data_IF_204325932533
#
_entry.id   IF_204325932533
#
_cell.length_a   1.000
_cell.length_b   1.000
_cell.length_c   1.000
_cell.angle_alpha   90.00
_cell.angle_beta   90.00
_cell.angle_gamma   90.00
#
_symmetry.space_group_name_H-M   'P 1'
#
loop_
_entity.id
_entity.type
_entity.pdbx_description
1 polymer ?
#
# COMPACT_ATOMS: atom_id res chain seq x y z
N UNK A 1 6.14 1.76 -3.60
CA UNK A 1 5.84 1.82 -4.78
C UNK A 1 6.03 0.22 -5.74
N UNK A 2 4.77 -0.33 -6.49
CA UNK A 2 5.13 -1.67 -6.81
C UNK A 2 5.22 -1.52 -8.12
N UNK A 3 6.35 -2.33 -9.00
CA UNK A 3 5.97 -2.41 -10.80
C UNK A 3 5.57 -4.38 -10.71
N UNK A 4 4.46 -4.22 -11.72
CA UNK A 4 4.52 -6.04 -12.05
C UNK A 4 4.93 -6.01 -13.54
N UNK A 5 4.81 -7.17 -13.70
CA UNK A 5 4.37 -7.75 -15.28
C UNK A 5 5.61 -7.51 -16.15
N UNK A 6 5.71 -8.06 -17.10
CA UNK A 6 6.81 -7.79 -18.11
C UNK A 6 7.63 -7.03 -18.90
N UNK A 7 6.04 -6.26 -18.86
CA UNK A 7 6.42 -4.62 -19.62
C UNK A 7 7.63 -4.00 -19.19
N UNK A 8 7.76 -3.71 -18.28
CA UNK A 8 8.98 -2.98 -17.28
C UNK A 8 9.92 -4.20 -16.87
N UNK A 9 9.38 -5.36 -16.14
CA UNK A 9 10.81 -5.85 -15.74
C UNK A 9 10.95 -6.66 -16.58
N UNK A 10 11.30 -6.98 -17.85
CA UNK A 10 11.81 -7.11 -19.07
C UNK A 10 13.47 -6.08 -19.23
N UNK A 11 12.97 -4.97 -19.33
CA UNK A 11 13.38 -3.80 -19.17
C UNK A 11 14.69 -3.63 -18.11
N UNK A 12 13.93 -3.90 -16.88
CA UNK A 12 14.86 -3.92 -15.58
C UNK A 12 16.17 -4.73 -15.47
N UNK A 13 15.31 -6.43 -16.15
CA UNK A 13 16.41 -7.50 -16.25
C UNK A 13 17.65 -7.27 -17.35
N UNK A 14 17.07 -6.55 -18.64
CA UNK A 14 18.48 -6.06 -19.47
C UNK A 14 19.44 -5.31 -18.78
N UNK A 15 19.39 -4.23 -17.23
CA UNK A 15 20.51 -4.11 -16.52
C UNK A 15 21.71 -4.98 -16.54
N UNK A 16 21.56 -5.95 -15.60
CA UNK A 16 22.36 -6.96 -15.34
C UNK A 16 22.35 -8.62 -16.29
N UNK A 17 21.50 -7.93 -17.56
CA UNK A 17 22.17 -8.96 -18.37
C UNK A 17 21.02 -10.99 -18.11
N UNK A 18 19.87 -10.32 -17.22
CA UNK A 18 19.09 -11.47 -16.65
C UNK A 18 18.47 -12.15 -18.27
N UNK A 19 17.87 -13.09 -18.14
CA UNK A 19 17.30 -13.56 -19.73
C UNK A 19 15.74 -13.54 -19.02
N UNK A 20 14.67 -13.03 -20.41
CA UNK A 20 13.19 -13.07 -20.03
C UNK A 20 12.56 -13.10 -20.96
N UNK A 21 11.45 -13.56 -21.14
CA UNK A 21 9.82 -13.81 -22.05
C UNK A 21 10.02 -12.54 -22.91
N UNK A 22 10.15 -12.47 -24.46
CA UNK A 22 9.57 -11.36 -25.20
C UNK A 22 8.27 -11.04 -24.65
N UNK A 23 7.74 -9.09 -24.98
CA UNK A 23 6.62 -9.06 -24.43
C UNK A 23 6.76 -7.50 -25.11
N UNK A 24 5.27 -7.48 -26.04
CA UNK A 24 4.83 -6.73 -26.48
C UNK A 24 3.62 -5.23 -25.71
N UNK A 25 3.75 -4.45 -25.42
CA UNK A 25 2.89 -3.71 -25.19
C UNK A 25 1.12 -3.14 -25.38
N UNK A 26 0.65 -2.32 -24.80
CA UNK A 26 -0.71 -2.47 -24.85
C UNK A 26 -1.11 -1.66 -25.95
N UNK A 27 -0.28 -1.01 -27.06
CA UNK A 27 0.14 -0.34 -28.12
C UNK A 27 0.44 -1.04 -29.03
N UNK A 28 0.70 -2.71 -29.16
CA UNK A 28 1.04 -3.37 -30.06
C UNK A 28 0.26 -3.58 -31.13
N UNK A 29 0.64 -3.30 -32.60
CA UNK A 29 0.05 -3.81 -33.41
C UNK A 29 -0.46 -5.38 -34.32
N UNK A 30 -1.75 -5.33 -34.81
CA UNK A 30 -1.56 -6.81 -35.27
C UNK A 30 -0.39 -7.62 -35.77
N UNK A 31 0.03 -7.28 -36.77
CA UNK A 31 1.45 -7.71 -37.30
C UNK A 31 2.67 -7.83 -36.51
N UNK A 32 3.12 -7.33 -35.01
CA UNK A 32 3.89 -7.46 -33.75
C UNK A 32 3.04 -8.15 -33.14
N UNK A 33 1.92 -8.77 -32.69
CA UNK A 33 1.24 -10.14 -32.46
C UNK A 33 1.43 -10.86 -33.13
N UNK A 34 0.60 -11.08 -34.81
CA UNK A 34 1.23 -11.83 -35.61
C UNK A 34 2.94 -12.54 -35.46
N UNK A 35 3.61 -11.58 -35.65
CA UNK A 35 4.78 -12.08 -35.59
C UNK A 35 5.64 -13.10 -34.23
N UNK A 36 4.93 -11.93 -33.26
CA UNK A 36 5.37 -13.18 -32.20
C UNK A 36 4.77 -13.99 -32.06
N UNK A 37 3.40 -14.45 -31.92
CA UNK A 37 2.62 -15.72 -31.97
C UNK A 37 3.75 -16.82 -33.21
N UNK A 38 4.05 -16.16 -34.47
CA UNK A 38 5.14 -16.91 -35.56
C UNK A 38 6.08 -17.68 -34.64
N UNK A 39 7.19 -16.70 -33.91
CA UNK A 39 8.27 -17.41 -33.39
C UNK A 39 7.99 -17.87 -32.25
N UNK A 40 7.28 -17.84 -31.64
CA UNK A 40 6.71 -18.81 -29.99
C UNK A 40 5.99 -19.57 -30.35
N UNK A 41 4.87 -19.23 -31.28
CA UNK A 41 3.73 -20.64 -31.65
C UNK A 41 3.02 -20.43 -30.34
N UNK A 42 3.04 -20.15 -28.85
CA UNK A 42 1.91 -19.81 -27.80
C UNK A 42 2.18 -18.30 -27.03
N UNK A 43 1.48 -17.57 -27.11
CA UNK A 43 1.63 -16.08 -26.34
C UNK A 43 0.70 -16.51 -25.11
N UNK A 44 0.81 -15.36 -24.39
CA UNK A 44 0.02 -15.03 -23.04
C UNK A 44 -0.28 -13.49 -22.78
N UNK A 45 -1.65 -13.29 -22.99
CA UNK A 45 -2.00 -12.12 -22.50
C UNK A 45 -2.31 -11.69 -21.06
N UNK A 46 -2.14 -10.75 -20.73
CA UNK A 46 -2.22 -10.30 -19.21
C UNK A 46 -2.65 -8.95 -19.40
N UNK A 47 -3.20 -8.12 -18.32
CA UNK A 47 -3.85 -7.55 -17.68
C UNK A 47 -3.16 -6.23 -17.20
N UNK A 48 -2.91 -5.21 -17.56
CA UNK A 48 -1.98 -4.50 -16.89
C UNK A 48 -2.64 -3.46 -15.74
N UNK A 49 -2.10 -3.45 -14.51
CA UNK A 49 -2.94 -3.55 -13.66
C UNK A 49 -1.95 -1.91 -13.06
N UNK A 50 -2.05 -0.41 -12.35
CA UNK A 50 -1.90 0.21 -11.90
C UNK A 50 -1.34 -0.42 -10.46
N UNK A 51 -0.08 -0.09 -9.83
CA UNK A 51 0.07 -0.67 -7.93
C UNK A 51 0.25 -2.17 -7.73
N UNK A 52 -0.04 -3.02 -9.17
CA UNK A 52 0.82 -4.39 -8.95
C UNK A 52 -0.15 -5.34 -8.20
N UNK A 53 -0.98 -5.57 -9.02
CA UNK A 53 -2.53 -6.33 -8.66
C UNK A 53 -1.72 -8.00 -8.73
N UNK A 54 -1.62 -8.94 -7.93
CA UNK A 54 -1.20 -10.33 -7.82
C UNK A 54 -2.13 -11.65 -8.26
N UNK A 55 -1.84 -12.53 -8.04
CA UNK A 55 -3.00 -13.66 -8.38
C UNK A 55 -4.16 -13.74 -9.31
N UNK A 56 -3.39 -13.36 -10.63
CA UNK A 56 -4.19 -12.83 -12.20
C UNK A 56 -4.62 -14.27 -12.59
N UNK A 57 -3.76 -15.41 -12.45
CA UNK A 57 -4.08 -16.45 -13.02
C UNK A 57 -5.45 -17.40 -12.58
N UNK A 58 -5.57 -17.40 -10.74
CA UNK A 58 -6.49 -17.66 -10.22
C UNK A 58 -7.93 -16.98 -10.46
N UNK A 59 -7.44 -15.87 -10.84
CA UNK A 59 -8.79 -15.06 -11.03
C UNK A 59 -9.50 -15.33 -12.54
N UNK A 60 -8.82 -16.12 -13.61
CA UNK A 60 -9.10 -16.34 -14.82
C UNK A 60 -9.04 -15.12 -15.93
N UNK A 61 -7.95 -14.42 -15.10
CA UNK A 61 -7.44 -13.15 -15.98
C UNK A 61 -5.91 -13.43 -16.97
N UNK A 62 -5.87 -14.27 -17.27
CA UNK A 62 -4.34 -14.96 -17.95
C UNK A 62 -5.08 -15.55 -19.21
N UNK A 63 -5.14 -15.17 -20.27
CA UNK A 63 -5.23 -15.19 -22.08
C UNK A 63 -4.76 -16.01 -22.16
N UNK A 64 -4.78 -17.01 -23.46
CA UNK A 64 -3.65 -17.83 -24.09
C UNK A 64 -4.10 -17.87 -25.49
N UNK A 65 -3.02 -17.68 -26.31
CA UNK A 65 -3.88 -17.40 -27.73
C UNK A 65 -2.47 -18.46 -28.65
N UNK A 66 -2.80 -19.28 -29.84
CA UNK A 66 -1.77 -19.43 -30.70
C UNK A 66 -1.69 -19.38 -32.09
N UNK A 67 -3.18 -18.31 -32.45
CA UNK A 67 -3.52 -17.06 -33.67
C UNK A 67 -3.91 -15.79 -33.10
N UNK A 68 -3.86 -15.01 -34.00
CA UNK A 68 -4.37 -13.65 -34.31
C UNK A 68 -5.64 -13.39 -33.39
N UNK A 69 -6.48 -14.12 -34.31
CA UNK A 69 -7.86 -14.00 -33.84
C UNK A 69 -8.12 -14.23 -32.45
N UNK A 70 -7.35 -15.47 -31.76
CA UNK A 70 -7.58 -15.60 -30.25
C UNK A 70 -7.29 -14.38 -29.48
N UNK A 71 -5.95 -14.22 -29.76
CA UNK A 71 -5.17 -12.70 -29.42
C UNK A 71 -6.20 -12.06 -28.89
N UNK A 72 -6.60 -11.53 -29.80
CA UNK A 72 -7.26 -9.82 -30.19
C UNK A 72 -8.51 -9.84 -29.03
N UNK A 73 -9.12 -11.39 -29.36
CA UNK A 73 -10.42 -12.08 -28.44
C UNK A 73 -9.98 -11.54 -27.25
N UNK A 74 -8.88 -12.15 -26.95
CA UNK A 74 -8.47 -11.78 -25.19
C UNK A 74 -7.50 -10.69 -24.87
N UNK A 75 -7.70 -10.10 -25.73
CA UNK A 75 -7.28 -8.53 -25.49
C UNK A 75 -8.46 -7.95 -25.44
N UNK A 76 -9.47 -8.21 -26.15
CA UNK A 76 -10.71 -7.24 -25.88
C UNK A 76 -11.29 -7.66 -24.74
N UNK A 77 -11.31 -9.02 -24.09
CA UNK A 77 -11.88 -9.34 -22.80
C UNK A 77 -11.18 -9.17 -21.24
N UNK A 78 -9.58 -8.84 -21.78
CA UNK A 78 -8.60 -8.44 -21.02
C UNK A 78 -9.18 -7.11 -20.14
N UNK A 79 -8.94 -6.40 -21.32
CA UNK A 79 -8.02 -4.62 -21.73
C UNK A 79 -8.94 -4.12 -20.47
N UNK A 80 -10.10 -3.98 -20.06
CA UNK A 80 -10.60 -3.05 -18.62
C UNK A 80 -11.38 -4.31 -18.13
N UNK A 81 -10.19 -5.45 -17.79
CA UNK A 81 -10.74 -6.35 -16.42
C UNK A 81 -10.49 -5.22 -15.70
N UNK A 82 -11.95 -6.58 -14.09
CA UNK A 82 -11.81 -5.76 -13.14
C UNK A 82 -10.97 -7.14 -12.20
N UNK A 83 -10.34 -6.94 -11.36
CA UNK A 83 -9.80 -7.70 -10.14
C UNK A 83 -10.01 -7.15 -8.89
N UNK A 84 -10.55 -7.74 -7.86
CA UNK A 84 -10.27 -7.64 -6.57
C UNK A 84 -9.47 -8.58 -5.65
N UNK A 85 -8.37 -8.16 -5.24
CA UNK A 85 -7.79 -8.49 -3.69
C UNK A 85 -7.87 -8.07 -2.70
N UNK A 86 -8.17 -9.04 -2.03
CA UNK A 86 -8.55 -8.65 -0.74
C UNK A 86 -9.93 -7.37 -0.48
N UNK A 87 -9.85 -6.40 -0.07
CA UNK A 87 -10.57 -5.37 -0.16
C UNK A 87 -9.84 -4.33 -1.28
N UNK A 88 -9.16 -4.48 -2.16
CA UNK A 88 -8.81 -3.46 -3.31
C UNK A 88 -9.47 -4.05 -4.50
N UNK A 89 -9.97 -2.99 -5.49
CA UNK A 89 -10.96 -3.32 -6.51
C UNK A 89 -9.81 -2.61 -7.49
N UNK A 90 -9.45 -2.97 -8.75
CA UNK A 90 -8.60 -2.50 -9.40
C UNK A 90 -9.00 -3.01 -10.81
N UNK A 91 -8.77 -2.15 -11.81
CA UNK A 91 -9.31 -2.16 -13.17
C UNK A 91 -7.88 -1.99 -14.10
N UNK A 92 -8.13 -3.02 -14.97
CA UNK A 92 -7.12 -2.87 -15.94
C UNK A 92 -6.89 -1.95 -16.76
N UNK A 93 -6.10 -1.25 -17.58
CA UNK A 93 -5.91 -0.22 -18.32
C UNK A 93 -4.81 -0.92 -19.64
N UNK A 94 -5.08 -1.19 -20.18
CA UNK A 94 -4.27 -2.38 -20.93
C UNK A 94 -4.41 -3.77 -20.63
N UNK A 95 -3.31 -4.31 -21.83
CA UNK A 95 -2.91 -5.82 -22.14
C UNK A 95 -1.49 -5.47 -22.25
N UNK A 96 -0.78 -6.96 -21.91
CA UNK A 96 0.62 -7.46 -22.62
C UNK A 96 0.89 -8.29 -23.36
N UNK A 97 1.17 -8.55 -24.41
CA UNK A 97 1.27 -9.85 -25.38
C UNK A 97 2.58 -10.57 -25.01
N UNK A 98 2.84 -11.85 -23.89
CA UNK A 98 3.99 -12.55 -24.03
C UNK A 98 4.22 -13.70 -24.37
N UNK A 99 5.48 -13.47 -24.91
CA UNK A 99 5.83 -15.19 -25.15
C UNK A 99 5.61 -16.28 -24.67
N UNK A 100 5.44 -17.04 -25.07
CA UNK A 100 5.28 -18.84 -24.04
C UNK A 100 6.91 -19.31 -24.24
N UNK A 101 7.00 -19.88 -22.90
CA UNK A 101 8.33 -20.18 -22.74
C UNK A 101 8.35 -21.94 -21.97
N UNK A 102 8.40 -22.64 -23.50
CA UNK A 102 8.39 -24.00 -22.93
C UNK A 102 9.33 -24.31 -22.11
N UNK A 103 8.88 -25.28 -21.18
CA UNK A 103 9.92 -25.48 -20.07
C UNK A 103 9.69 -26.73 -19.02
N UNK A 104 10.36 -27.59 -18.99
CA UNK A 104 10.34 -28.80 -18.30
C UNK A 104 10.13 -28.36 -16.24
N UNK A 105 10.82 -27.14 -16.12
CA UNK A 105 11.15 -26.75 -14.82
C UNK A 105 10.72 -25.17 -14.99
N UNK A 106 9.78 -25.10 -13.52
CA UNK A 106 9.34 -23.83 -13.31
C UNK A 106 10.00 -23.83 -11.94
N UNK A 107 10.82 -22.18 -11.47
CA UNK A 107 11.88 -21.61 -10.20
C UNK A 107 11.23 -20.65 -9.87
N UNK A 108 10.75 -20.52 -8.51
CA UNK A 108 10.00 -19.05 -7.62
C UNK A 108 11.54 -19.30 -7.47
N UNK A 109 12.09 -17.27 -7.84
CA UNK A 109 13.32 -16.64 -7.00
C UNK A 109 12.54 -15.07 -6.48
N UNK A 110 13.30 -14.88 -4.94
CA UNK A 110 12.86 -13.75 -4.71
C UNK A 110 14.02 -12.83 -3.72
N UNK A 111 14.20 -12.11 -3.50
CA UNK A 111 15.07 -11.26 -2.53
C UNK A 111 14.00 -9.91 -2.15
N UNK A 112 14.15 -10.19 -0.69
CA UNK A 112 13.76 -9.03 0.32
C UNK A 112 14.66 -8.40 1.59
N UNK A 113 14.42 -7.60 2.19
CA UNK A 113 14.85 -7.26 3.49
C UNK A 113 14.00 -8.33 5.01
N UNK A 114 14.88 -9.19 5.18
CA UNK A 114 14.03 -9.55 6.25
C UNK A 114 14.06 -9.26 7.74
N UNK A 115 13.27 -8.81 8.05
CA UNK A 115 12.80 -8.75 9.86
C UNK A 115 13.56 -9.35 10.75
N UNK A 116 13.32 -11.04 9.97
CA UNK A 116 13.34 -11.81 11.13
C UNK A 116 15.18 -12.66 11.07
N UNK A 117 16.21 -12.40 10.40
CA UNK A 117 17.28 -12.27 9.90
C UNK A 117 18.02 -10.79 9.78
N UNK A 118 17.26 -10.26 10.05
CA UNK A 118 17.82 -8.38 10.07
C UNK A 118 19.16 -8.62 8.73
N UNK A 119 18.37 -8.85 7.55
CA UNK A 119 19.34 -9.17 6.52
C UNK A 119 18.79 -9.45 5.34
N UNK A 120 19.12 -8.88 3.93
CA UNK A 120 18.75 -9.60 2.48
C UNK A 120 18.41 -11.18 2.78
N UNK A 121 17.18 -11.46 2.07
CA UNK A 121 17.16 -12.69 2.17
C UNK A 121 16.48 -13.61 1.14
N UNK A 122 17.36 -14.38 0.38
CA UNK A 122 16.75 -14.73 -1.05
C UNK A 122 15.72 -16.03 -0.45
N UNK A 123 14.55 -15.61 -1.04
CA UNK A 123 13.57 -17.07 -0.91
C UNK A 123 13.96 -17.92 -2.60
N UNK A 124 14.11 -19.39 -2.42
CA UNK A 124 14.16 -19.80 -3.67
C UNK A 124 13.36 -21.29 -3.64
N UNK A 125 12.67 -21.12 -4.61
CA UNK A 125 11.99 -22.85 -5.19
C UNK A 125 12.00 -23.77 -6.04
N UNK A 126 12.38 -24.36 -6.27
CA UNK A 126 11.99 -25.39 -7.99
C UNK A 126 10.87 -25.61 -8.29
N UNK A 127 10.07 -25.30 -7.34
CA UNK A 127 8.58 -25.19 -8.09
C UNK A 127 8.19 -23.82 -8.06
N UNK A 128 7.96 -23.28 -9.16
CA UNK A 128 7.69 -22.15 -9.34
C UNK A 128 6.25 -22.00 -10.38
N UNK A 129 6.04 -21.21 -10.67
CA UNK A 129 4.54 -21.35 -11.33
C UNK A 129 3.00 -21.52 -10.49
N UNK A 130 3.40 -20.91 -8.66
CA UNK A 130 2.27 -21.23 -8.14
C UNK A 130 2.40 -20.21 -6.79
N UNK A 131 2.20 -20.00 -6.21
CA UNK A 131 1.90 -19.54 -4.51
C UNK A 131 3.12 -20.21 -3.66
N UNK A 132 3.96 -19.16 -3.55
CA UNK A 132 5.43 -19.71 -2.89
C UNK A 132 4.86 -20.01 -1.51
N UNK A 133 3.81 -19.45 -0.36
CA UNK A 133 3.10 -20.05 0.45
C UNK A 133 1.78 -21.40 0.39
N UNK A 134 1.89 -22.16 -0.76
CA UNK A 134 1.56 -23.39 -0.36
C UNK A 134 2.38 -24.62 -1.61
N UNK A 135 3.76 -24.00 -1.47
CA UNK A 135 4.52 -25.14 -1.77
C UNK A 135 4.78 -25.56 -0.61
N UNK A 136 5.62 -26.90 -0.21
CA UNK A 136 5.73 -27.47 0.61
C UNK A 136 6.87 -27.42 1.39
N UNK A 137 6.90 -26.38 2.57
CA UNK A 137 8.45 -26.04 3.43
C UNK A 137 9.85 -26.67 2.76
N UNK A 138 10.05 -27.92 2.46
CA UNK A 138 10.50 -28.66 2.42
C UNK A 138 11.38 -28.46 0.75
N UNK A 139 10.65 -27.86 -0.13
CA UNK A 139 11.32 -27.69 -0.85
C UNK A 139 11.58 -25.87 -1.56
N UNK A 140 11.47 -25.04 0.00
CA UNK A 140 11.38 -24.06 -0.04
C UNK A 140 13.20 -23.50 0.71
N UNK A 141 13.79 -22.65 0.24
CA UNK A 141 14.73 -22.28 0.42
C UNK A 141 14.97 -20.75 1.15
N UNK A 142 15.18 -19.94 2.34
CA UNK A 142 14.89 -18.61 2.84
C UNK A 142 16.33 -18.78 3.39
N UNK A 143 17.58 -18.18 2.59
CA UNK A 143 18.88 -17.91 3.22
C UNK A 143 19.42 -16.40 2.96
N UNK A 144 19.34 -16.22 4.03
CA UNK A 144 20.02 -14.62 4.52
C UNK A 144 21.25 -14.62 3.47
N UNK A 145 21.80 -13.09 3.51
CA UNK A 145 23.28 -13.06 2.81
C UNK A 145 23.93 -11.86 2.92
N UNK A 146 24.95 -11.83 3.39
CA UNK A 146 25.51 -10.15 3.54
C UNK A 146 25.27 -9.52 2.37
N UNK A 147 25.01 -8.23 2.65
CA UNK A 147 24.50 -7.34 2.22
C UNK A 147 25.74 -6.33 1.57
N UNK A 148 26.96 -6.08 2.25
CA UNK A 148 27.90 -5.72 1.46
C UNK A 148 28.77 -6.72 0.67
N UNK A 149 29.06 -8.06 0.93
CA UNK A 149 29.26 -8.79 -0.21
C UNK A 149 28.23 -9.26 -1.39
N UNK A 150 27.02 -9.53 -1.33
CA UNK A 150 26.09 -9.60 -2.09
C UNK A 150 25.66 -11.71 -2.21
N UNK A 151 24.42 -11.47 -2.89
CA UNK A 151 24.10 -12.96 -3.28
C UNK A 151 25.03 -13.56 -3.81
N UNK A 152 26.39 -14.47 -2.84
CA UNK A 152 27.32 -15.38 -3.76
C UNK A 152 26.46 -16.85 -4.54
N UNK A 153 27.13 -16.93 -5.54
CA UNK A 153 26.75 -18.04 -6.45
C UNK A 153 26.67 -19.82 -5.25
N UNK A 154 27.60 -19.63 -4.48
CA UNK A 154 27.76 -21.19 -3.50
C UNK A 154 26.90 -20.99 -2.73
N UNK A 155 26.20 -19.68 -2.19
CA UNK A 155 24.84 -19.58 -1.53
C UNK A 155 23.46 -20.29 -1.97
N UNK A 156 23.56 -19.64 -3.82
CA UNK A 156 22.50 -20.42 -4.75
C UNK A 156 22.70 -21.78 -4.46
N UNK A 157 24.13 -22.50 -4.71
CA UNK A 157 23.70 -23.84 -5.05
C UNK A 157 23.44 -24.46 -3.98
N UNK A 158 24.06 -24.28 -2.76
CA UNK A 158 23.88 -24.67 -1.37
C UNK A 158 22.07 -24.92 -1.14
N UNK A 159 21.71 -24.14 -1.35
CA UNK A 159 20.48 -23.62 -1.46
C UNK A 159 19.44 -24.91 -2.34
N UNK A 160 19.78 -24.70 -3.51
CA UNK A 160 19.43 -25.44 -4.55
C UNK A 160 19.72 -27.30 -4.34
N UNK A 161 20.42 -27.49 -3.49
CA UNK A 161 20.79 -28.63 -3.42
C UNK A 161 20.46 -29.23 -2.13
N UNK A 162 20.10 -28.46 -1.14
CA UNK A 162 19.30 -28.40 0.05
C UNK A 162 18.06 -28.90 0.37
N UNK A 163 17.06 -28.25 -0.85
CA UNK A 163 15.69 -28.34 -1.11
C UNK A 163 15.48 -29.51 -2.64
N UNK A 164 16.59 -30.42 -2.95
CA UNK A 164 16.31 -31.33 -3.41
C UNK A 164 16.05 -30.61 -5.24
N UNK A 165 16.75 -29.63 -5.62
CA UNK A 165 16.46 -29.35 -6.96
C UNK A 165 17.18 -30.38 -7.87
N UNK A 166 16.42 -30.29 -9.01
CA UNK A 166 16.87 -30.88 -10.41
C UNK A 166 18.66 -30.81 -10.56
N UNK A 167 19.36 -31.49 -10.72
CA UNK A 167 21.03 -31.43 -11.11
C UNK A 167 21.25 -30.11 -12.38
N UNK A 168 20.39 -30.61 -13.53
CA UNK A 168 20.25 -29.94 -14.60
C UNK A 168 20.20 -28.57 -14.61
N UNK A 169 19.61 -28.17 -13.28
CA UNK A 169 19.28 -26.47 -13.25
C UNK A 169 19.99 -25.74 -12.75
N UNK A 170 20.73 -26.37 -11.31
CA UNK A 170 21.60 -25.54 -10.44
C UNK A 170 22.75 -24.74 -11.29
N UNK A 171 23.74 -25.49 -12.25
CA UNK A 171 24.48 -24.37 -12.72
C UNK A 171 24.05 -23.04 -13.52
N UNK A 172 22.76 -23.76 -14.48
CA UNK A 172 22.17 -22.31 -14.76
C UNK A 172 21.96 -21.25 -13.97
N UNK A 173 21.21 -21.59 -13.11
CA UNK A 173 20.52 -20.93 -11.92
C UNK A 173 21.86 -19.92 -11.01
N UNK A 174 22.83 -20.76 -10.88
CA UNK A 174 23.89 -20.51 -10.14
C UNK A 174 24.74 -19.18 -10.96
N UNK A 175 24.65 -19.16 -11.73
CA UNK A 175 25.38 -18.52 -12.94
C UNK A 175 24.72 -16.83 -13.40
N UNK A 176 23.25 -16.76 -13.40
CA UNK A 176 22.59 -16.24 -13.20
C UNK A 176 21.83 -15.55 -11.93
N UNK A 177 20.99 -16.29 -11.16
CA UNK A 177 20.31 -15.64 -9.81
C UNK A 177 21.42 -14.71 -9.14
N UNK A 178 23.15 -14.51 -8.78
CA UNK A 178 23.68 -13.60 -8.04
C UNK A 178 23.41 -12.17 -8.66
N UNK A 179 23.26 -11.87 -10.09
CA UNK A 179 23.02 -10.87 -10.50
C UNK A 179 21.94 -10.01 -10.40
N UNK A 180 21.23 -10.66 -9.88
CA UNK A 180 20.12 -10.13 -9.26
C UNK A 180 19.68 -9.11 -8.07
N UNK A 181 21.05 -9.62 -7.58
CA UNK A 181 21.26 -8.55 -5.94
C UNK A 181 21.60 -7.44 -6.65
N UNK A 182 22.58 -7.04 -7.54
CA UNK A 182 22.87 -5.82 -8.54
C UNK A 182 21.80 -4.84 -8.96
N UNK A 183 20.81 -5.79 -9.49
CA UNK A 183 19.55 -4.89 -9.43
C UNK A 183 18.93 -4.47 -8.44
N UNK A 184 18.64 -5.29 -7.53
CA UNK A 184 18.07 -4.75 -5.93
C UNK A 184 18.80 -4.29 -5.06
N UNK A 185 19.88 -3.89 -5.30
CA UNK A 185 20.90 -3.57 -4.46
C UNK A 185 20.84 -1.58 -4.97
N UNK A 186 21.30 -2.13 -6.39
CA UNK A 186 22.03 -0.66 -6.87
C UNK A 186 20.84 0.29 -7.45
N UNK A 187 19.35 -0.20 -7.29
CA UNK A 187 18.09 0.88 -7.65
C UNK A 187 17.52 0.91 -6.49
N UNK A 188 17.55 0.30 -5.03
CA UNK A 188 16.58 0.44 -4.21
C UNK A 188 15.92 -0.07 -3.78
N UNK A 189 15.93 -1.41 -4.67
CA UNK A 189 14.31 -2.17 -4.46
C UNK A 189 14.04 -2.83 -2.87
N UNK A 190 12.84 -2.55 -2.65
CA UNK A 190 12.68 -3.22 -1.42
C UNK A 190 12.03 -4.90 -1.66
N UNK A 191 11.56 -5.34 -2.32
CA UNK A 191 11.12 -6.38 -3.09
C UNK A 191 11.65 -6.89 -4.69
N UNK A 192 12.13 -7.63 -4.72
CA UNK A 192 12.14 -8.64 -6.08
C UNK A 192 11.87 -10.03 -6.66
N UNK A 193 10.77 -9.90 -7.09
CA UNK A 193 10.41 -11.62 -7.40
C UNK A 193 10.14 -12.16 -8.59
N UNK A 194 10.95 -13.10 -9.43
CA UNK A 194 10.22 -14.02 -10.56
C UNK A 194 9.82 -14.92 -10.08
N UNK A 195 8.20 -15.32 -10.43
CA UNK A 195 7.28 -16.03 -10.90
C UNK A 195 7.02 -16.52 -11.83
N UNK A 196 7.27 -17.21 -12.49
CA UNK A 196 8.08 -18.38 -12.66
C UNK A 196 9.39 -17.70 -13.53
N UNK A 197 10.45 -18.33 -12.98
CA UNK A 197 11.81 -18.48 -13.45
C UNK A 197 11.41 -19.89 -14.64
N UNK A 198 11.45 -20.31 -16.08
CA UNK A 198 11.22 -20.89 -16.86
C UNK A 198 12.60 -21.09 -17.67
N UNK A 199 12.81 -22.80 -16.97
CA UNK A 199 14.35 -23.50 -17.69
C UNK A 199 13.90 -23.96 -19.08
N UNK A 200 14.45 -22.66 -19.93
CA UNK A 200 14.51 -23.03 -21.47
C UNK A 200 15.54 -23.79 -22.06
N UNK A 201 15.36 -24.80 -22.32
CA UNK A 201 16.34 -25.77 -23.31
C UNK A 201 15.92 -25.60 -25.28
N UNK A 202 17.71 -25.38 -25.15
CA UNK A 202 18.43 -24.90 -26.69
C UNK A 202 18.11 -26.21 -27.36
N UNK A 203 18.30 -26.71 -28.48
CA UNK A 203 18.35 -27.14 -29.49
C UNK A 203 19.73 -28.25 -28.94
N UNK A 204 20.66 -28.10 -28.27
CA UNK A 204 21.66 -28.47 -27.97
C UNK A 204 21.51 -29.08 -26.47
N UNK A 205 20.14 -29.39 -25.83
CA UNK A 205 19.89 -29.87 -24.35
C UNK A 205 20.13 -28.93 -23.15
N UNK A 206 21.40 -27.49 -23.64
CA UNK A 206 21.11 -26.42 -22.49
C UNK A 206 20.28 -25.82 -21.88
N UNK A 207 20.03 -25.57 -20.80
CA UNK A 207 19.19 -24.90 -20.13
C UNK A 207 19.44 -23.43 -19.70
N UNK A 208 18.52 -22.29 -20.11
CA UNK A 208 18.86 -20.83 -19.37
C UNK A 208 17.69 -20.68 -18.93
N UNK A 209 17.70 -20.29 -17.46
CA UNK A 209 16.70 -19.53 -16.83
C UNK A 209 16.32 -18.35 -17.91
N UNK A 210 14.88 -18.15 -17.82
CA UNK A 210 14.32 -17.21 -18.53
C UNK A 210 12.73 -16.44 -17.31
N UNK A 211 13.17 -15.44 -16.92
CA UNK A 211 11.71 -14.60 -16.57
C UNK A 211 11.14 -14.61 -17.00
N UNK A 212 9.10 -15.06 -16.70
CA UNK A 212 8.38 -14.96 -17.37
C UNK A 212 7.44 -13.82 -16.55
N UNK A 213 7.50 -13.65 -15.07
CA UNK A 213 7.02 -13.12 -14.61
C UNK A 213 7.98 -11.87 -13.44
N UNK A 214 7.39 -10.74 -13.35
CA UNK A 214 8.39 -9.96 -12.34
C UNK A 214 7.36 -9.07 -11.80
N UNK A 215 7.67 -9.05 -10.81
CA UNK A 215 7.81 -8.15 -9.36
C UNK A 215 8.32 -7.17 -8.31
N UNK A 216 8.49 -6.29 -8.81
CA UNK A 216 9.17 -5.42 -7.53
C UNK A 216 8.96 -4.40 -7.11
N UNK A 217 9.24 -4.04 -5.54
CA UNK A 217 9.07 -2.88 -5.05
C UNK A 217 10.24 -1.72 -4.57
N UNK A 218 9.66 -0.45 -4.48
CA UNK A 218 9.94 0.49 -4.40
C UNK A 218 10.28 1.19 -3.22
N UNK A 219 11.04 1.80 -1.97
CA UNK A 219 10.84 2.59 -1.38
C UNK A 219 10.68 4.13 -1.84
N UNK A 220 9.98 4.88 -1.80
CA UNK A 220 9.60 6.20 -2.18
C UNK A 220 10.20 7.16 -2.09
N UNK A 221 10.88 7.39 -1.04
CA UNK A 221 11.84 8.46 -0.43
C UNK A 221 13.42 7.90 -0.96
N UNK A 222 13.41 6.64 -1.69
CA UNK A 222 14.54 5.81 -1.68
C UNK A 222 14.91 6.98 -3.43
N UNK A 223 16.33 7.59 -3.45
CA UNK A 223 16.04 8.03 -4.85
C UNK A 223 16.98 7.14 -5.77
N UNK A 224 17.04 6.39 -5.38
CA UNK A 224 18.37 5.33 -7.04
C UNK A 224 17.16 4.75 -7.77
N UNK A 225 16.15 4.64 -7.64
CA UNK A 225 15.29 4.18 -8.80
C UNK A 225 14.98 4.93 -9.38
N UNK A 226 15.27 6.11 -9.29
CA UNK A 226 15.05 7.13 -10.17
C UNK A 226 15.89 7.30 -11.42
N UNK A 227 16.51 6.26 -11.27
CA UNK A 227 18.20 6.15 -12.15
C UNK A 227 17.80 4.83 -13.62
N UNK A 228 16.77 4.25 -12.95
CA UNK A 228 16.03 3.10 -13.80
C UNK A 228 15.34 3.56 -14.88
N UNK A 229 14.61 5.34 -15.41
CA UNK A 229 14.26 5.69 -16.36
C UNK A 229 13.15 5.79 -16.55
N UNK A 230 12.43 4.82 -15.93
CA UNK A 230 10.82 4.54 -15.69
C UNK A 230 9.99 5.82 -16.04
N UNK A 231 8.95 5.57 -16.73
CA UNK A 231 7.99 6.78 -16.50
C UNK A 231 7.21 7.08 -15.48
N UNK A 232 7.34 8.40 -15.07
CA UNK A 232 6.67 9.34 -13.68
C UNK A 232 5.52 8.21 -13.06
N UNK A 233 4.59 8.13 -14.12
CA UNK A 233 3.12 7.64 -14.35
C UNK A 233 3.11 6.42 -13.41
N UNK A 234 3.76 5.66 -13.52
CA UNK A 234 4.36 3.97 -12.96
C UNK A 234 4.41 4.12 -10.97
N UNK A 235 5.05 5.58 -11.03
CA UNK A 235 5.05 5.95 -9.39
C UNK A 235 4.29 6.48 -8.62
N UNK A 236 2.99 7.29 -9.65
CA UNK A 236 2.27 8.46 -8.98
C UNK A 236 1.31 7.58 -8.44
N UNK A 237 1.32 7.77 -7.51
CA UNK A 237 -0.07 7.29 -6.42
C UNK A 237 -1.10 7.93 -7.30
N UNK A 238 -2.51 7.09 -6.54
CA UNK A 238 -3.71 7.72 -7.16
C UNK A 238 -4.45 7.94 -5.54
N UNK A 239 -3.76 9.38 -5.11
CA UNK A 239 -4.44 9.93 -4.25
C UNK A 239 -5.54 10.53 -4.65
N UNK A 240 -6.80 10.24 -3.50
CA UNK A 240 -7.73 11.63 -3.83
C UNK A 240 -7.62 12.77 -3.29
N UNK A 241 -8.64 13.79 -4.13
CA UNK A 241 -8.20 14.86 -3.77
C UNK A 241 -7.90 14.99 -2.29
N UNK A 242 -8.54 14.64 -1.43
CA UNK A 242 -8.39 14.76 0.42
C UNK A 242 -6.86 14.76 0.20
N UNK A 243 -6.27 13.30 -0.18
CA UNK A 243 -4.92 13.16 0.14
C UNK A 243 -3.92 14.19 -0.66
N UNK A 244 -4.41 14.57 -2.08
CA UNK A 244 -3.56 15.86 -2.89
C UNK A 244 -3.17 16.51 -1.92
N UNK A 245 -4.21 17.27 -1.09
CA UNK A 245 -4.60 18.31 -0.37
C UNK A 245 -3.44 18.67 0.76
N UNK A 246 -3.73 17.55 1.68
CA UNK A 246 -2.92 16.98 2.95
C UNK A 246 -1.21 17.35 2.39
N UNK A 247 -1.18 16.12 1.49
CA UNK A 247 0.55 15.92 0.81
C UNK A 247 0.73 17.39 0.39
N UNK A 248 0.71 18.61 -0.33
CA UNK A 248 0.84 19.67 -0.28
C UNK A 248 1.19 20.37 1.12
N UNK A 249 0.84 19.93 2.15
CA UNK A 249 1.60 20.45 3.42
C UNK A 249 2.42 19.60 4.06
N UNK A 250 3.15 19.17 3.21
CA UNK A 250 4.81 18.49 3.91
C UNK A 250 5.27 19.56 3.78
N UNK A 251 6.32 20.03 4.57
CA UNK A 251 7.42 19.86 5.31
C UNK A 251 8.22 19.82 5.73
N UNK A 252 8.98 20.64 6.16
CA UNK A 252 10.25 19.73 7.35
C UNK A 252 10.09 19.60 8.78
N UNK A 253 8.04 20.04 8.83
CA UNK A 253 8.44 20.24 10.68
C UNK A 253 6.84 19.32 10.17
N UNK A 254 6.61 18.45 11.27
CA UNK A 254 5.63 17.43 11.64
C UNK A 254 5.32 16.66 10.05
N UNK A 255 4.46 15.47 10.60
CA UNK A 255 4.15 14.67 9.66
C UNK A 255 2.51 14.99 9.27
N UNK A 256 2.80 14.31 7.66
CA UNK A 256 1.37 14.32 7.20
C UNK A 256 0.74 13.77 6.26
N UNK A 257 1.17 12.50 6.92
CA UNK A 257 0.60 11.42 6.26
C UNK A 257 -0.02 10.77 6.37
N UNK A 258 -1.05 10.67 5.10
CA UNK A 258 -2.66 10.12 5.61
C UNK A 258 -3.12 9.36 4.03
N UNK A 259 -3.77 8.52 5.04
CA UNK A 259 -4.69 7.27 3.21
C UNK A 259 -5.97 6.68 3.86
N UNK A 260 -6.86 7.62 2.21
CA UNK A 260 -8.36 7.13 2.99
C UNK A 260 -8.45 5.39 3.12
N UNK A 261 -8.75 5.40 3.98
CA UNK A 261 -8.72 3.22 4.39
C UNK A 261 -10.53 3.40 3.52
N UNK A 262 -12.06 4.15 4.18
CA UNK A 262 -12.67 3.71 3.78
C UNK A 262 -13.57 5.13 3.91
N UNK A 263 -14.18 5.22 2.09
CA UNK A 263 -15.11 6.26 2.19
C UNK A 263 -16.39 6.44 2.62
N UNK A 264 -16.84 4.87 3.29
CA UNK A 264 -17.76 5.07 3.65
C UNK A 264 -17.63 4.74 5.51
N UNK A 265 -17.07 4.74 5.87
CA UNK A 265 -16.05 4.75 7.33
C UNK A 265 -16.88 5.78 8.24
N UNK A 266 -17.20 6.05 9.66
CA UNK A 266 -17.77 6.76 10.73
C UNK A 266 -16.84 7.23 11.46
N UNK A 267 -16.13 6.57 11.48
CA UNK A 267 -14.75 7.12 12.52
C UNK A 267 -13.60 8.12 12.04
N UNK A 268 -13.76 9.60 12.09
CA UNK A 268 -12.45 10.06 11.13
C UNK A 268 -11.73 10.07 12.58
N UNK A 269 -10.83 9.92 12.47
CA UNK A 269 -9.36 9.00 13.33
C UNK A 269 -7.99 10.25 13.03
N UNK A 270 -7.93 11.02 13.50
CA UNK A 270 -6.49 11.81 13.28
C UNK A 270 -5.43 11.19 14.19
N UNK A 271 -4.73 10.68 14.01
CA UNK A 271 -4.18 10.06 15.10
C UNK A 271 -2.26 10.53 14.48
N UNK A 272 -1.64 10.66 16.16
CA UNK A 272 -0.65 11.31 16.30
C UNK A 272 0.69 10.37 16.51
N UNK A 273 1.70 9.64 15.98
CA UNK A 273 2.21 8.70 15.55
C UNK A 273 1.97 7.20 15.16
N UNK A 274 3.12 6.67 14.24
CA UNK A 274 3.04 5.81 13.20
C UNK A 274 2.49 4.19 14.29
N UNK A 275 3.52 4.08 15.13
CA UNK A 275 2.68 2.97 16.18
C UNK A 275 1.52 2.69 16.58
N UNK A 276 0.87 4.30 17.04
CA UNK A 276 -0.41 4.62 17.48
C UNK A 276 -1.42 4.13 16.03
N UNK A 277 -0.65 5.05 15.12
CA UNK A 277 -1.83 4.72 13.58
C UNK A 277 -2.15 2.79 13.38
N UNK A 278 -0.64 2.32 13.52
CA UNK A 278 -1.00 1.21 13.16
C UNK A 278 -1.92 0.05 13.50
N UNK A 279 -1.91 0.52 15.10
CA UNK A 279 -2.84 -0.10 16.15
C UNK A 279 -4.63 0.48 16.00
N UNK A 280 -4.62 1.41 15.91
CA UNK A 280 -6.01 2.19 15.67
C UNK A 280 -6.67 1.66 14.28
N UNK A 281 -5.64 1.65 13.24
CA UNK A 281 -6.45 1.17 11.83
C UNK A 281 -6.61 -0.40 11.99
N UNK A 282 -6.15 -0.96 12.72
CA UNK A 282 -6.45 -2.51 12.55
C UNK A 282 -7.50 -2.59 13.82
N UNK A 283 -7.74 -1.66 14.64
CA UNK A 283 -8.76 -2.08 16.10
C UNK A 283 -9.73 -1.31 14.98
N UNK A 284 -9.95 -0.77 14.45
CA UNK A 284 -11.11 0.36 13.85
C UNK A 284 -11.59 -0.43 12.49
N UNK A 285 -10.94 -0.86 12.05
CA UNK A 285 -11.27 -1.64 10.62
C UNK A 285 -11.87 -0.58 9.51
N UNK A 286 -13.03 -1.44 8.98
CA UNK A 286 -13.81 -0.62 8.49
C UNK A 286 -14.66 0.52 9.20
N UNK A 287 -14.48 0.70 10.08
CA UNK A 287 -15.16 1.96 11.05
C UNK A 287 -14.34 2.83 9.95
N UNK A 288 -13.07 3.06 10.28
CA UNK A 288 -11.90 3.90 10.11
C UNK A 288 -11.99 4.82 8.89
N UNK A 289 -12.33 6.41 8.32
CA UNK A 289 -11.96 6.22 7.25
C UNK A 289 -10.65 6.86 6.52
N UNK A 290 -9.74 7.14 7.62
CA UNK A 290 -8.51 7.63 7.51
C UNK A 290 -7.56 6.69 8.38
N UNK A 291 -6.26 6.44 7.83
CA UNK A 291 -5.32 6.09 8.18
C UNK A 291 -3.78 7.58 7.95
N UNK A 292 -3.59 8.17 9.61
CA UNK A 292 -2.96 8.95 9.20
C UNK A 292 -1.93 9.18 10.53
N UNK A 293 -0.22 9.85 10.21
CA UNK A 293 0.56 9.96 11.14
C UNK A 293 0.86 11.89 11.32
N UNK A 294 -0.11 12.31 12.15
CA UNK A 294 0.13 13.82 12.30
C UNK A 294 1.27 14.37 13.35
N UNK A 295 2.11 13.31 13.50
CA UNK A 295 3.09 13.67 14.41
C UNK A 295 4.49 14.31 14.31
N UNK A 296 5.34 14.50 14.63
CA UNK A 296 6.33 15.24 14.52
C UNK A 296 6.72 17.46 15.13
N UNK A 297 5.53 16.85 15.98
CA UNK A 297 5.58 18.31 16.65
C UNK A 297 5.11 19.46 15.29
N UNK A 298 3.86 19.30 14.69
CA UNK A 298 3.74 20.34 13.51
C UNK A 298 3.04 21.56 14.34
N UNK A 299 3.31 22.56 13.73
CA UNK A 299 3.17 23.95 14.03
C UNK A 299 1.85 24.19 14.26
N UNK A 300 0.92 25.16 14.69
CA UNK A 300 -0.56 25.29 15.12
C UNK A 300 -1.10 25.76 14.00
N UNK A 301 -0.28 26.18 12.69
CA UNK A 301 -0.79 26.94 11.28
C UNK A 301 -1.25 25.54 10.28
N UNK A 302 0.22 24.41 10.70
CA UNK A 302 -0.11 23.38 9.77
C UNK A 302 -1.26 22.57 10.21
N UNK A 303 -1.29 22.59 11.64
CA UNK A 303 -2.52 21.76 12.05
C UNK A 303 -3.76 21.93 12.02
N UNK A 304 -3.24 22.84 11.78
CA UNK A 304 -5.16 24.08 11.76
C UNK A 304 -5.52 23.62 10.63
N UNK A 305 -4.92 23.93 9.84
CA UNK A 305 -4.98 23.41 8.29
C UNK A 305 -4.90 21.97 7.69
N UNK A 306 -4.17 21.08 8.44
CA UNK A 306 -4.85 19.52 8.36
C UNK A 306 -6.26 19.27 8.92
N UNK A 307 -5.94 20.01 10.02
CA UNK A 307 -7.87 19.70 10.58
C UNK A 307 -8.70 20.26 9.52
N UNK A 308 -8.70 21.42 8.78
CA UNK A 308 -9.35 22.05 7.98
C UNK A 308 -10.24 21.37 6.92
N UNK A 309 -8.84 21.14 6.05
CA UNK A 309 -9.24 19.54 4.98
C UNK A 309 -9.99 18.28 5.54
N UNK A 310 -9.66 17.85 6.43
CA UNK A 310 -10.03 16.66 7.33
C UNK A 310 -11.04 17.15 7.26
N UNK A 311 -11.77 17.90 8.27
CA UNK A 311 -13.73 18.17 8.48
C UNK A 311 -14.23 18.45 7.04
N UNK A 312 -14.02 19.54 6.47
CA UNK A 312 -14.04 19.84 5.66
C UNK A 312 -14.65 18.57 4.30
N UNK A 313 -13.83 17.60 4.35
CA UNK A 313 -14.44 16.33 3.45
C UNK A 313 -15.28 14.71 4.04
N UNK A 314 -14.50 14.92 5.84
CA UNK A 314 -15.26 13.75 6.46
C UNK A 314 -16.16 14.36 7.40
N UNK A 315 -16.33 15.09 8.10
CA UNK A 315 -16.64 15.73 9.51
C UNK A 315 -18.33 15.68 9.28
N UNK A 316 -19.09 15.44 8.12
CA UNK A 316 -20.20 15.64 7.89
C UNK A 316 -20.88 13.96 7.77
N UNK A 317 -20.02 13.27 7.34
CA UNK A 317 -20.57 11.45 7.77
C UNK A 317 -20.24 11.45 8.94
N UNK A 318 -18.92 11.76 9.83
CA UNK A 318 -18.48 11.16 10.64
C UNK A 318 -19.19 11.09 11.99
N UNK A 319 -19.63 9.92 12.43
CA UNK A 319 -20.19 9.65 13.93
C UNK A 319 -19.18 10.26 15.44
N UNK A 320 -17.99 9.87 15.17
CA UNK A 320 -17.14 10.04 15.73
C UNK A 320 -16.04 10.87 15.46
N UNK A 321 -15.21 11.83 15.80
CA UNK A 321 -13.66 12.66 16.14
C UNK A 321 -12.94 12.24 16.45
N UNK A 322 -12.14 11.10 16.65
CA UNK A 322 -11.89 10.69 17.48
C UNK A 322 -9.82 10.62 16.99
N UNK A 323 -9.54 12.05 18.22
CA UNK A 323 -8.46 12.42 18.30
C UNK A 323 -7.60 11.34 19.21
N UNK A 324 -6.58 10.65 18.51
CA UNK A 324 -5.77 9.75 19.15
C UNK A 324 -4.45 9.80 18.66
N UNK A 325 -3.05 9.75 19.64
CA UNK A 325 -1.96 9.36 19.73
C UNK A 325 -0.86 8.55 21.19
N UNK A 326 -0.05 8.03 21.06
CA UNK A 326 0.84 7.68 21.97
C UNK A 326 0.80 9.09 22.90
N UNK A 327 1.53 8.57 24.07
CA UNK A 327 2.29 9.76 24.61
C UNK A 327 3.76 10.22 24.00
N UNK A 328 4.00 11.34 24.09
CA UNK A 328 4.51 12.44 23.15
C UNK A 328 5.66 12.70 23.48
N UNK A 329 6.83 12.99 23.67
CA UNK A 329 8.02 13.50 24.22
C UNK A 329 8.52 14.61 23.57
N UNK A 330 8.30 15.26 22.23
CA UNK A 330 8.18 16.22 21.84
C UNK A 330 7.20 16.79 20.88
N UNK A 331 6.17 16.76 20.85
CA UNK A 331 5.09 16.97 20.18
C UNK A 331 4.22 17.71 21.59
N UNK A 332 3.90 19.65 21.28
CA UNK A 332 3.34 20.31 22.31
C UNK A 332 1.58 19.52 21.96
N UNK A 333 1.01 19.12 22.82
CA UNK A 333 -0.32 19.24 22.40
C UNK A 333 -1.50 19.85 22.75
N UNK A 334 -0.93 20.80 23.79
CA UNK A 334 -1.79 22.20 23.49
C UNK A 334 -2.23 22.81 22.22
N UNK A 335 -0.87 22.88 21.53
CA UNK A 335 -0.61 23.76 20.15
C UNK A 335 -1.61 22.89 19.23
N UNK A 336 -1.09 21.13 19.11
CA UNK A 336 -2.43 20.62 18.04
C UNK A 336 -3.71 20.30 18.92
N UNK A 337 -3.96 20.15 19.89
CA UNK A 337 -5.43 20.26 20.43
C UNK A 337 -5.68 21.75 20.00
N UNK A 338 -5.19 22.54 20.09
CA UNK A 338 -6.42 23.85 20.50
C UNK A 338 -6.41 24.65 18.56
N UNK A 339 -5.52 23.94 17.70
CA UNK A 339 -5.53 24.23 16.33
C UNK A 339 -6.73 23.45 15.73
N UNK A 340 -6.78 22.28 16.40
CA UNK A 340 -7.98 21.33 16.34
C UNK A 340 -9.15 21.50 16.61
N UNK A 341 -9.31 22.61 17.95
CA UNK A 341 -10.41 23.21 18.44
C UNK A 341 -10.75 24.29 17.62
N UNK A 342 -10.14 25.17 17.12
CA UNK A 342 -10.41 26.11 16.70
C UNK A 342 -10.25 25.62 14.93
N UNK A 343 -10.79 24.85 14.11
CA UNK A 343 -10.57 24.48 12.84
C UNK A 343 -12.05 23.79 13.24
N UNK A 344 -12.66 23.11 14.27
CA UNK A 344 -13.49 22.91 14.68
C UNK A 344 -14.82 23.87 14.62
N UNK A 345 -14.56 24.86 15.42
CA UNK A 345 -14.94 25.68 15.53
C UNK A 345 -15.56 26.57 14.16
N UNK A 346 -14.15 26.70 13.32
CA UNK A 346 -14.57 27.39 12.11
C UNK A 346 -15.62 26.56 11.02
N UNK A 347 -15.63 25.31 11.09
CA UNK A 347 -16.19 24.28 10.57
C UNK A 347 -17.64 24.13 10.86
N UNK A 348 -17.86 24.74 11.72
CA UNK A 348 -19.46 24.58 12.44
C UNK A 348 -19.98 25.75 12.36
N UNK A 349 -19.08 27.25 12.17
CA UNK A 349 -19.24 28.69 11.48
C UNK A 349 -19.47 28.50 9.94
N UNK A 350 -18.75 27.99 9.21
CA UNK A 350 -18.86 27.99 7.68
C UNK A 350 -19.74 27.14 6.96
N UNK A 351 -19.94 25.55 7.90
CA UNK A 351 -21.10 24.89 7.02
C UNK A 351 -22.14 24.22 7.95
N UNK A 352 -22.50 25.03 9.45
CA UNK A 352 -23.34 24.47 9.87
C UNK A 352 -22.60 23.54 11.18
N UNK A 353 -24.06 23.50 11.75
CA UNK A 353 -24.08 22.44 13.36
C UNK A 353 -23.95 20.88 12.33
N UNK A 354 -22.74 19.98 13.06
CA UNK A 354 -22.72 18.87 12.71
C UNK A 354 -22.88 17.55 13.96
N UNK A 355 -23.63 16.82 14.06
CA UNK A 355 -24.11 15.57 15.10
C UNK A 355 -22.72 14.96 15.35
N UNK A 356 -22.05 15.20 16.02
CA UNK A 356 -20.87 14.34 16.35
C UNK A 356 -20.27 13.88 18.10
N UNK A 357 -19.73 12.87 18.23
CA UNK A 357 -18.93 12.74 19.38
C UNK A 357 -17.81 12.70 19.36
N UNK A 358 -16.93 13.93 20.16
CA UNK A 358 -15.34 13.59 20.29
C UNK A 358 -15.02 12.80 21.29
N UNK A 359 -14.15 12.03 20.92
CA UNK A 359 -13.16 11.37 21.38
C UNK A 359 -11.50 11.90 21.66
N UNK A 360 -10.76 11.85 22.44
CA UNK A 360 -9.74 12.18 22.62
C UNK A 360 -8.89 11.33 23.53
N UNK A 361 -7.81 10.77 23.01
CA UNK A 361 -6.30 9.69 23.75
C UNK A 361 -5.32 10.47 23.32
N UNK A 362 -4.95 10.86 24.25
CA UNK A 362 -3.37 11.20 23.94
C UNK A 362 -2.89 11.53 25.72
N UNK A 363 -1.19 11.76 25.00
CA UNK A 363 -0.42 11.62 26.25
C UNK A 363 0.96 13.00 25.86
N UNK A 364 1.37 13.85 26.74
CA UNK A 364 2.69 14.55 26.33
C UNK A 364 2.19 16.33 26.91
N UNK A 365 3.73 16.63 26.59
CA UNK A 365 3.75 18.32 26.65
C UNK A 365 2.18 19.33 27.09
N UNK A 366 2.05 19.83 28.14
CA UNK A 366 0.65 20.74 27.85
C UNK A 366 -0.77 20.13 27.64
N UNK A 367 -0.49 18.43 28.04
CA UNK A 367 -1.58 18.19 28.33
C UNK A 367 -3.19 18.76 28.77
N UNK A 368 -3.15 18.70 29.88
CA UNK A 368 -4.48 19.49 30.51
C UNK A 368 -4.70 20.97 29.34
N UNK A 369 -4.00 22.07 28.85
CA UNK A 369 -4.14 22.91 28.61
C UNK A 369 -5.14 22.66 27.36
N UNK A 370 -4.45 21.39 26.56
CA UNK A 370 -4.86 21.23 25.32
C UNK A 370 -6.70 20.15 25.35
N UNK A 371 -6.63 19.65 26.82
CA UNK A 371 -8.05 19.17 26.92
C UNK A 371 -8.83 20.03 27.32
N UNK A 372 -7.94 21.68 28.20
CA UNK A 372 -9.02 22.28 28.23
C UNK A 372 -9.51 23.21 27.21
N UNK A 373 -8.46 22.89 25.86
CA UNK A 373 -9.08 24.05 24.85
C UNK A 373 -10.14 23.16 23.81
N UNK A 374 -9.98 21.93 23.98
CA UNK A 374 -10.94 21.33 23.51
C UNK A 374 -12.06 20.91 24.11
N UNK A 375 -12.15 20.64 25.23
CA UNK A 375 -13.46 20.52 26.23
C UNK A 375 -14.30 22.06 26.16
N UNK A 376 -13.73 22.89 26.07
CA UNK A 376 -14.29 24.34 26.19
C UNK A 376 -15.27 24.50 24.27
N UNK A 377 -14.04 24.12 23.69
CA UNK A 377 -14.65 23.85 22.04
C UNK A 377 -15.78 23.28 21.78
N UNK A 378 -16.17 21.75 22.70
CA UNK A 378 -16.59 20.70 22.34
C UNK A 378 -18.03 21.34 23.49
N UNK A 379 -17.86 22.17 24.32
CA UNK A 379 -18.83 22.61 25.25
C UNK A 379 -19.58 23.70 24.50
N UNK A 380 -18.87 24.64 24.13
CA UNK A 380 -19.41 26.10 23.28
C UNK A 380 -20.32 25.12 21.56
N UNK A 381 -19.71 23.87 21.40
CA UNK A 381 -20.58 23.65 20.61
C UNK A 381 -21.64 23.01 20.31
N UNK A 382 -22.31 22.66 21.80
CA UNK A 382 -23.12 21.40 22.29
C UNK A 382 -22.45 20.33 21.96
N UNK A 383 -21.41 19.33 21.46
CA UNK A 383 -20.95 18.31 21.55
C UNK A 383 -20.85 17.46 22.68
N UNK A 384 -21.52 16.44 22.75
CA UNK A 384 -20.55 14.89 23.41
C UNK A 384 -19.30 14.79 23.35
N UNK A 385 -18.64 14.95 24.44
CA UNK A 385 -17.39 14.55 24.49
C UNK A 385 -16.64 13.23 25.42
N UNK A 386 -16.13 12.82 25.58
CA UNK A 386 -15.18 11.88 26.17
C UNK A 386 -13.15 12.01 26.02
N UNK A 387 -12.46 12.60 27.26
CA UNK A 387 -11.39 12.78 26.98
C UNK A 387 -10.46 11.85 27.77
N UNK A 388 -9.18 11.28 27.03
CA UNK A 388 -8.66 10.30 28.14
C UNK A 388 -7.27 11.13 28.26
N UNK A 389 -6.76 11.06 29.33
CA UNK A 389 -5.32 11.14 29.57
C UNK A 389 -4.28 9.91 29.18
N UNK A 390 -3.14 10.28 29.49
CA UNK A 390 -1.78 9.26 29.23
C UNK A 390 -1.61 8.34 30.20
N UNK A 391 -2.71 7.84 31.21
CA UNK A 391 -2.83 7.16 32.40
C UNK A 391 -3.92 5.82 31.68
N UNK A 392 -4.26 6.10 30.06
CA UNK A 392 -5.44 5.04 29.67
C UNK A 392 -4.50 4.78 28.53
N UNK A 393 -4.86 2.90 28.68
CA UNK A 393 -4.32 2.15 27.75
C UNK A 393 -5.55 2.21 26.19
N UNK A 394 -4.06 2.73 25.13
CA UNK A 394 -5.01 2.97 23.94
C UNK A 394 -6.09 2.36 23.50
N UNK A 395 -5.66 0.88 23.75
CA UNK A 395 -6.97 -0.23 22.67
C UNK A 395 -7.89 0.39 23.92
N UNK A 396 -8.32 0.40 25.39
CA UNK A 396 -9.65 1.05 25.77
C UNK A 396 -10.41 1.94 25.30
N UNK A 397 -9.54 3.26 25.07
CA UNK A 397 -9.41 4.50 24.23
C UNK A 397 -10.30 4.35 22.78
N UNK A 398 -9.85 3.16 22.08
CA UNK A 398 -10.29 2.38 20.58
C UNK A 398 -11.65 2.06 20.95
N UNK A 399 -11.83 1.38 21.47
CA UNK A 399 -12.74 0.40 22.07
C UNK A 399 -13.96 1.06 22.64
N UNK A 400 -13.73 2.23 23.31
CA UNK A 400 -14.64 3.27 23.99
C UNK A 400 -15.21 4.20 22.30
N UNK A 401 -14.22 4.31 21.64
CA UNK A 401 -14.60 5.21 20.20
C UNK A 401 -15.22 4.29 19.57
N UNK A 402 -15.37 3.11 19.32
CA UNK A 402 -16.25 1.89 18.62
C UNK A 402 -17.73 2.25 19.46
N UNK A 403 -17.63 2.16 20.83
CA UNK A 403 -18.82 2.12 21.23
C UNK A 403 -19.66 3.09 21.15
N UNK A 404 -18.98 4.35 21.38
CA UNK A 404 -19.83 5.62 20.68
C UNK A 404 -20.30 5.72 19.39
N UNK A 405 -19.37 5.46 18.72
CA UNK A 405 -19.85 5.17 17.04
C UNK A 405 -21.25 4.26 17.04
N UNK A 406 -21.39 3.15 17.96
CA UNK A 406 -22.52 2.46 18.23
C UNK A 406 -23.56 3.18 18.02
N UNK A 407 -23.79 3.68 19.54
CA UNK A 407 -24.19 4.84 20.20
C UNK A 407 -25.14 5.49 18.76
N UNK A 408 -24.11 6.02 18.80
CA UNK A 408 -24.95 7.35 17.46
C UNK A 408 -25.03 6.54 16.72
N UNK A 409 -24.89 5.74 15.83
CA UNK A 409 -26.25 4.93 14.66
C UNK A 409 -27.09 4.20 15.17
N UNK A 410 -26.94 4.48 16.67
CA UNK A 410 -28.24 3.41 17.44
C UNK A 410 -29.16 4.43 17.52
N UNK A 411 -29.12 5.67 17.17
CA UNK A 411 -30.14 6.90 17.64
C UNK A 411 -29.63 8.10 18.50
N UNK A 412 -28.57 7.98 18.98
CA UNK A 412 -27.21 9.19 19.52
C UNK A 412 -27.46 10.12 18.90
N UNK A 413 -26.71 10.31 17.19
CA UNK A 413 -26.74 11.18 16.60
C UNK A 413 -28.56 12.56 16.36
N UNK A 414 -29.44 11.44 16.61
CA UNK A 414 -30.65 12.59 16.53
C UNK A 414 -30.59 13.25 18.16
N UNK A 415 -29.96 12.64 18.93
CA UNK A 415 -30.21 12.96 20.53
C UNK A 415 -28.72 14.37 20.16
N UNK A 416 -27.81 13.87 20.20
CA UNK A 416 -26.51 15.17 19.62
C UNK A 416 -27.08 16.56 18.77
N UNK A 417 -28.23 15.78 17.72
CA UNK A 417 -28.56 17.02 16.52
C UNK A 417 -29.50 17.79 17.58
N UNK A 418 -30.47 17.37 18.20
CA UNK A 418 -31.25 18.12 19.49
C UNK A 418 -30.75 19.07 20.58
N UNK A 419 -29.73 18.22 20.92
CA UNK A 419 -28.72 19.58 21.92
C UNK A 419 -28.38 20.27 21.41
N UNK A 420 -27.63 20.31 20.14
CA UNK A 420 -26.94 21.40 19.26
C UNK A 420 -27.96 22.41 19.16
N UNK A 421 -29.08 22.10 18.52
CA UNK A 421 -30.23 22.93 18.23
C UNK A 421 -31.03 23.73 18.99
N UNK A 422 -31.15 23.42 20.64
CA UNK A 422 -32.06 23.93 22.01
C UNK A 422 -30.70 25.11 21.98
N UNK A 423 -29.09 24.56 21.76
CA UNK A 423 -28.40 25.72 22.37
C UNK A 423 -27.95 27.14 21.58
N UNK A 424 -28.40 26.84 19.90
CA UNK A 424 -28.52 27.62 19.29
C UNK A 424 -30.04 28.21 19.71
N UNK A 425 -30.63 28.07 19.42
CA UNK A 425 -31.90 28.49 20.48
C UNK A 425 -31.55 29.73 21.16
N UNK A 426 -30.74 29.09 22.11
CA UNK A 426 -30.73 29.69 23.39
C UNK A 426 -29.47 31.22 23.71
N UNK A 427 -28.72 30.78 22.67
CA UNK A 427 -27.45 31.67 21.97
C UNK A 427 -28.27 32.63 21.46
N UNK A 428 -29.25 32.97 20.55
CA UNK A 428 -29.99 33.69 19.51
C UNK A 428 -30.98 34.53 20.89
N UNK A 429 -31.37 34.10 21.60
CA UNK A 429 -32.67 34.52 22.42
C UNK A 429 -31.68 35.74 23.53
N UNK A 430 -30.17 35.26 23.74
CA UNK A 430 -29.02 35.87 24.79
C UNK A 430 -28.48 36.93 23.91
N UNK A 431 -28.85 37.16 23.20
CA UNK A 431 -28.24 38.19 21.96
C UNK A 431 -28.87 39.11 21.78
N UNK A 432 -30.42 38.80 21.71
CA UNK A 432 -31.86 39.51 21.20
C UNK A 432 -31.85 40.45 22.80
#
# INVERSE_FOLDING_TARGET
>A
MQITGMLHGARLLQFVGFPSSEVLGPGASEEEIKSLIDRHGQIFIKPVFKGGVGKKGKAGLLGRATDLKTALAEKERLYFAEHVVSHVRAKANGVTFEAGVPAKHEVYFSISDSTRFRAPTMTLSHMGGMDIEEVDPKHVAMVPFDALTGLKAFVVANALSEIGAPREIISPLVQQLPKLWELFHDFGMTTLELNPIRMREDKKGRLTPVACDFKCGFDRDDPRFSRLGLPPHLFAADYSDFEQEINQLRTHQGQSDVYVINDKGTILAPTFGGGANSLVTEMLGDAAIISSDFGGNPPYEKMKEVARICFRHWLKQSNVLFIIGGKSNNTDIYETLRAMADALREHFSEHGPTPLYVVLGRGGPNLVRGMSALRDTCDSLGLPYRLFGFDSDISEVIQYARKADAWMRSGGRSQVAARIGARDAQSQTASA
#
